data_IF_753524141809
#
_entry.id   IF_753524141809
#
_cell.length_a   1.000
_cell.length_b   1.000
_cell.length_c   1.000
_cell.angle_alpha   90.00
_cell.angle_beta   90.00
_cell.angle_gamma   90.00
#
_symmetry.space_group_name_H-M   'P 1'
#
loop_
_entity.id
_entity.type
_entity.pdbx_description
1 polymer ?
#
# COMPACT_ATOMS: atom_id res chain seq x y z
N UNK A 1 -1.12 2.91 -12.20
CA UNK A 1 -0.24 1.80 -12.41
C UNK A 1 0.12 1.11 -11.33
N UNK A 2 -0.42 -0.38 -11.66
CA UNK A 2 0.01 -1.36 -10.54
C UNK A 2 1.33 -1.48 -11.03
N UNK A 3 2.07 -2.51 -10.31
CA UNK A 3 3.43 -2.90 -10.72
C UNK A 3 3.98 -4.68 -9.50
N UNK A 4 4.36 -5.27 -10.40
CA UNK A 4 4.89 -6.75 -9.37
C UNK A 4 6.37 -7.08 -9.75
N UNK A 5 7.17 -7.28 -9.48
CA UNK A 5 8.57 -8.02 -9.86
C UNK A 5 8.54 -9.10 -10.10
N UNK A 6 9.42 -9.89 -11.48
CA UNK A 6 9.47 -11.50 -12.05
C UNK A 6 10.76 -12.11 -11.33
N UNK A 7 11.99 -10.99 -11.08
CA UNK A 7 13.56 -11.63 -10.56
C UNK A 7 13.52 -12.57 -9.62
N UNK A 8 12.58 -12.80 -8.44
CA UNK A 8 12.75 -13.27 -7.61
C UNK A 8 11.92 -14.80 -7.43
N UNK A 9 12.62 -15.59 -7.18
CA UNK A 9 12.25 -17.13 -7.36
C UNK A 9 11.05 -17.35 -6.62
N UNK A 10 10.51 -17.11 -5.52
CA UNK A 10 9.68 -17.29 -4.02
C UNK A 10 8.21 -17.82 -4.71
N UNK A 11 7.72 -18.64 -4.26
CA UNK A 11 6.35 -18.37 -4.43
C UNK A 11 5.18 -17.14 -3.60
N UNK A 12 5.57 -17.09 -2.99
CA UNK A 12 5.42 -15.52 -2.31
C UNK A 12 5.96 -14.08 -2.72
N UNK A 13 7.25 -14.27 -2.73
CA UNK A 13 8.12 -13.33 -3.09
C UNK A 13 8.78 -13.59 -4.17
N UNK A 14 8.45 -13.01 -5.70
CA UNK A 14 7.32 -12.26 -5.91
C UNK A 14 6.51 -13.61 -6.82
N UNK A 15 6.20 -14.34 -7.22
CA UNK A 15 5.22 -14.89 -8.20
C UNK A 15 4.13 -15.04 -7.39
N UNK A 16 3.74 -14.62 -6.12
CA UNK A 16 2.12 -13.72 -5.85
C UNK A 16 1.85 -12.83 -6.12
N UNK A 17 3.01 -11.72 -6.14
CA UNK A 17 2.32 -10.27 -7.11
C UNK A 17 2.16 -10.62 -8.24
N UNK A 18 2.51 -11.28 -9.13
CA UNK A 18 3.05 -11.78 -10.88
C UNK A 18 1.97 -12.27 -11.08
N UNK A 19 1.30 -13.35 -10.78
CA UNK A 19 -0.25 -14.04 -10.61
C UNK A 19 -1.18 -12.85 -10.43
N UNK A 20 -1.22 -12.60 -9.48
CA UNK A 20 -2.17 -11.43 -8.75
C UNK A 20 -2.49 -10.51 -9.67
N UNK A 21 -1.31 -9.78 -9.90
CA UNK A 21 -1.80 -8.75 -11.36
C UNK A 21 -2.22 -9.40 -12.29
N UNK A 22 -2.02 -10.75 -12.98
CA UNK A 22 -2.47 -10.84 -13.56
C UNK A 22 -3.64 -11.29 -14.19
N UNK A 23 -4.37 -11.47 -12.78
CA UNK A 23 -5.73 -12.10 -12.33
C UNK A 23 -6.20 -10.29 -12.40
N UNK A 24 -6.00 -9.44 -11.92
CA UNK A 24 -6.47 -8.49 -11.69
C UNK A 24 -6.35 -7.68 -13.17
N UNK A 25 -5.69 -8.11 -13.68
CA UNK A 25 -5.55 -7.48 -15.38
C UNK A 25 -6.90 -8.02 -16.07
N UNK A 26 -6.75 -9.28 -16.27
CA UNK A 26 -8.18 -10.21 -16.47
C UNK A 26 -9.53 -9.35 -16.02
N UNK A 27 -9.53 -9.69 -14.73
CA UNK A 27 -10.88 -9.41 -14.32
C UNK A 27 -11.04 -7.85 -14.49
N UNK A 28 -9.95 -6.98 -14.19
CA UNK A 28 -10.23 -5.53 -14.86
C UNK A 28 -11.20 -5.46 -16.51
N UNK A 29 -10.36 -6.47 -17.32
CA UNK A 29 -10.53 -6.34 -18.77
C UNK A 29 -12.24 -7.00 -19.23
N UNK A 30 -12.40 -8.00 -17.84
CA UNK A 30 -14.19 -8.37 -18.14
C UNK A 30 -14.66 -7.50 -17.36
N UNK A 31 -14.37 -6.55 -16.84
CA UNK A 31 -15.57 -5.97 -16.14
C UNK A 31 -15.93 -4.94 -16.82
N UNK A 32 -14.87 -4.24 -17.38
CA UNK A 32 -14.89 -3.35 -18.68
C UNK A 32 -15.82 -3.40 -19.93
N UNK A 33 -15.27 -4.86 -20.33
CA UNK A 33 -15.62 -5.13 -21.25
C UNK A 33 -17.75 -5.65 -21.16
N UNK A 34 -17.27 -6.02 -19.87
CA UNK A 34 -18.97 -6.12 -19.29
C UNK A 34 -19.99 -4.93 -19.31
N UNK A 35 -18.88 -3.75 -19.57
CA UNK A 35 -19.77 -2.84 -18.63
C UNK A 35 -20.01 -2.33 -17.67
N UNK A 36 -19.86 -3.61 -16.90
CA UNK A 36 -19.81 -3.60 -14.72
C UNK A 36 -19.39 -2.17 -14.49
N UNK A 37 -18.26 -1.30 -15.09
CA UNK A 37 -17.22 -0.46 -14.92
C UNK A 37 -17.14 0.11 -15.84
N UNK A 38 -16.97 1.54 -15.76
CA UNK A 38 -16.43 2.56 -16.90
C UNK A 38 -15.67 3.59 -16.36
N UNK A 39 -14.21 3.17 -16.25
CA UNK A 39 -12.74 3.86 -15.92
C UNK A 39 -12.88 5.29 -16.39
N UNK A 40 -12.83 6.14 -16.17
CA UNK A 40 -12.40 7.27 -17.44
C UNK A 40 -11.27 7.37 -17.67
N UNK A 41 -9.89 6.93 -16.96
CA UNK A 41 -8.85 6.70 -16.96
C UNK A 41 -8.14 5.56 -16.92
N UNK A 42 -6.88 5.30 -17.43
CA UNK A 42 -6.28 3.96 -18.09
C UNK A 42 -6.15 3.22 -16.56
N UNK A 43 -5.98 2.08 -16.73
CA UNK A 43 -5.47 1.35 -15.91
C UNK A 43 -4.33 0.29 -16.31
N UNK A 44 -2.90 0.49 -15.56
CA UNK A 44 -1.82 0.09 -16.24
C UNK A 44 -0.91 -0.99 -15.35
N UNK A 45 -0.39 -2.16 -16.06
CA UNK A 45 -0.38 -3.30 -15.26
C UNK A 45 1.11 -3.41 -15.71
N UNK A 46 2.29 -3.77 -14.80
CA UNK A 46 3.50 -3.60 -15.25
C UNK A 46 4.50 -4.56 -14.70
N UNK A 47 4.96 -5.20 -15.39
CA UNK A 47 6.04 -6.81 -14.90
C UNK A 47 7.00 -6.14 -15.29
N UNK A 48 8.12 -6.66 -14.44
CA UNK A 48 9.63 -6.89 -14.77
C UNK A 48 10.34 -6.44 -13.37
N UNK A 49 11.81 -6.08 -13.50
CA UNK A 49 12.80 -6.34 -12.58
C UNK A 49 12.53 -5.19 -11.34
N UNK A 50 12.43 -5.66 -10.53
CA UNK A 50 12.01 -4.82 -9.06
C UNK A 50 12.89 -3.88 -9.20
N UNK A 51 12.25 -2.43 -8.86
CA UNK A 51 12.44 -0.82 -8.86
C UNK A 51 13.03 -0.52 -10.26
N UNK A 52 13.78 -1.34 -11.00
CA UNK A 52 14.62 -1.07 -12.18
C UNK A 52 13.56 -0.80 -12.92
N UNK A 53 12.13 -2.02 -13.35
CA UNK A 53 11.42 -1.74 -14.49
C UNK A 53 10.59 -0.82 -14.11
N UNK A 54 10.23 -0.27 -12.91
CA UNK A 54 8.92 0.79 -12.67
C UNK A 54 10.25 2.25 -12.81
N UNK A 55 11.21 2.20 -12.90
CA UNK A 55 12.40 3.40 -12.67
C UNK A 55 12.59 3.73 -14.30
N UNK A 56 13.08 2.86 -15.19
CA UNK A 56 12.52 2.34 -16.72
C UNK A 56 11.56 3.22 -17.32
N UNK A 57 10.08 2.87 -17.23
CA UNK A 57 8.98 3.07 -17.23
C UNK A 57 8.53 4.74 -17.07
N UNK A 58 8.91 4.81 -16.08
CA UNK A 58 8.66 6.36 -15.78
C UNK A 58 9.50 7.40 -16.33
N UNK A 59 11.43 6.62 -15.97
CA UNK A 59 12.21 7.44 -16.95
C UNK A 59 12.34 8.13 -18.25
N UNK A 60 11.90 6.87 -19.33
CA UNK A 60 11.89 6.46 -20.71
C UNK A 60 11.18 7.35 -21.60
N UNK A 61 9.90 8.16 -21.02
CA UNK A 61 8.89 8.35 -21.68
C UNK A 61 7.94 9.86 -20.91
N UNK A 62 9.12 11.05 -20.64
CA UNK A 62 8.26 11.99 -19.88
C UNK A 62 6.86 12.36 -20.03
N UNK A 63 6.16 12.42 -21.50
CA UNK A 63 5.10 12.59 -20.79
C UNK A 63 3.85 11.28 -20.86
N UNK A 64 4.72 9.74 -20.44
CA UNK A 64 3.99 8.93 -19.90
C UNK A 64 4.32 9.19 -18.67
N UNK A 65 4.84 9.64 -18.15
CA UNK A 65 5.64 9.79 -16.59
C UNK A 65 4.59 11.25 -15.93
N UNK A 66 4.18 12.53 -16.99
CA UNK A 66 3.06 12.84 -16.53
C UNK A 66 1.67 12.79 -16.40
N UNK A 67 1.27 11.71 -17.40
CA UNK A 67 0.17 10.95 -17.05
C UNK A 67 -0.48 10.34 -15.91
N UNK A 68 1.00 9.96 -15.47
CA UNK A 68 0.98 8.87 -14.24
C UNK A 68 0.13 9.78 -12.67
N UNK A 69 -0.61 9.20 -12.30
CA UNK A 69 -1.55 9.67 -10.78
C UNK A 69 -0.99 8.93 -10.31
N UNK A 70 -1.20 7.78 -9.96
CA UNK A 70 -0.79 6.91 -8.80
C UNK A 70 0.40 5.73 -8.86
N UNK A 71 0.77 4.76 -8.05
CA UNK A 71 1.27 3.56 -8.13
C UNK A 71 0.81 3.03 -7.16
N UNK A 72 0.46 1.63 -6.96
CA UNK A 72 0.33 0.59 -6.33
C UNK A 72 1.00 -0.51 -6.51
N UNK A 73 2.51 -0.97 -5.73
CA UNK A 73 3.12 -2.10 -5.89
C UNK A 73 2.35 -3.23 -5.02
N UNK A 74 2.48 -4.44 -5.99
CA UNK A 74 1.98 -5.89 -5.52
C UNK A 74 3.74 -7.15 -5.36
N UNK A 75 3.55 -6.98 -3.88
CA UNK A 75 5.29 -7.69 -3.25
C UNK A 75 4.83 -8.84 -2.11
N UNK A 76 4.96 -9.84 -2.78
CA UNK A 76 4.62 -10.72 -1.51
C UNK A 76 3.18 -11.04 -0.79
N UNK A 77 2.09 -10.63 -1.93
CA UNK A 77 0.38 -11.05 -1.52
C UNK A 77 -0.19 -11.86 -1.30
N UNK A 78 0.63 -12.89 -1.35
CA UNK A 78 -0.08 -14.26 -1.38
C UNK A 78 0.37 -15.21 -0.10
N UNK A 79 0.65 -14.55 0.71
CA UNK A 79 1.26 -15.13 2.47
C UNK A 79 0.52 -15.81 2.94
N UNK A 80 0.63 -17.32 3.24
CA UNK A 80 -0.27 -17.67 4.25
C UNK A 80 -0.24 -17.42 5.06
N UNK A 81 -0.92 -16.52 6.10
CA UNK A 81 0.27 -15.78 7.58
C UNK A 81 -0.29 -16.88 8.57
N UNK A 82 -1.08 -17.53 8.37
CA UNK A 82 -1.20 -19.29 9.85
C UNK A 82 0.44 -20.10 9.63
N UNK A 83 1.38 -20.08 8.65
CA UNK A 83 2.34 -20.96 7.97
C UNK A 83 3.51 -20.33 8.04
N UNK A 84 3.52 -18.87 7.64
CA UNK A 84 4.19 -17.38 7.76
C UNK A 84 4.73 -16.74 8.91
N UNK A 85 3.06 -16.54 9.71
CA UNK A 85 3.87 -15.92 11.01
C UNK A 85 3.66 -14.45 10.40
N UNK A 86 3.24 -14.23 9.37
CA UNK A 86 3.19 -12.57 8.47
C UNK A 86 1.68 -11.71 9.05
N UNK A 87 1.77 -10.89 8.60
CA UNK A 87 0.56 -10.20 8.28
C UNK A 87 0.65 -9.06 6.97
N UNK A 88 -1.07 -9.18 6.51
CA UNK A 88 -0.74 -8.50 5.68
C UNK A 88 -0.51 -6.79 6.07
N UNK A 89 0.24 -5.93 5.06
CA UNK A 89 0.72 -4.52 5.23
C UNK A 89 0.23 -4.05 4.21
N UNK A 90 -0.28 -2.59 4.26
CA UNK A 90 -0.15 -1.59 3.49
C UNK A 90 1.09 -0.44 3.70
N UNK A 91 2.45 -0.35 3.00
CA UNK A 91 3.27 0.25 3.34
C UNK A 91 2.59 1.79 3.13
N UNK A 92 2.86 2.95 4.09
CA UNK A 92 1.93 4.07 3.95
C UNK A 92 3.63 4.69 3.36
N UNK A 93 3.13 5.65 2.31
CA UNK A 93 3.60 6.89 1.84
C UNK A 93 4.47 7.61 3.21
N UNK A 94 5.80 8.59 2.95
CA UNK A 94 6.21 9.01 3.59
C UNK A 94 5.58 10.43 4.44
N UNK A 95 4.77 9.96 5.63
CA UNK A 95 3.82 10.29 6.37
C UNK A 95 4.68 10.41 7.70
N UNK A 96 4.01 11.25 8.23
CA UNK A 96 4.36 11.99 10.05
C UNK A 96 4.60 10.25 10.56
N UNK A 97 4.34 9.40 10.06
CA UNK A 97 4.63 7.89 11.29
C UNK A 97 5.78 7.10 10.60
N UNK A 98 6.43 7.86 9.14
CA UNK A 98 7.85 7.94 9.36
C UNK A 98 9.08 8.27 10.01
N UNK A 99 8.40 8.85 10.95
CA UNK A 99 9.35 10.48 11.81
C UNK A 99 8.98 9.39 13.04
N UNK A 100 7.69 9.57 13.48
CA UNK A 100 7.27 9.66 15.12
C UNK A 100 6.81 8.07 14.79
N UNK A 101 7.28 7.32 15.06
CA UNK A 101 7.11 5.99 15.24
C UNK A 101 6.12 5.73 16.74
N UNK A 102 5.41 5.46 16.40
CA UNK A 102 4.13 5.41 17.74
C UNK A 102 2.79 4.45 17.66
N UNK A 103 2.11 4.20 18.89
CA UNK A 103 0.54 3.23 18.98
C UNK A 103 0.96 2.10 17.76
N UNK A 104 0.21 2.43 16.95
CA UNK A 104 -0.16 1.07 15.79
C UNK A 104 0.94 1.63 14.74
N UNK A 105 1.54 2.12 14.51
CA UNK A 105 3.02 2.47 13.65
C UNK A 105 3.64 2.22 14.09
N UNK A 106 3.74 0.87 13.60
CA UNK A 106 5.51 0.31 13.55
C UNK A 106 6.03 0.03 12.59
N UNK A 107 7.32 -0.26 12.49
CA UNK A 107 8.32 -0.67 11.73
C UNK A 107 8.03 -2.14 11.54
N UNK A 108 8.53 -2.69 10.29
CA UNK A 108 8.70 -4.64 10.58
C UNK A 108 10.31 -4.51 10.79
N UNK A 109 10.47 -5.74 11.06
CA UNK A 109 11.52 -6.13 10.77
C UNK A 109 12.70 -6.44 9.67
N UNK A 110 11.63 -6.25 8.65
CA UNK A 110 12.93 -5.95 7.36
C UNK A 110 13.89 -4.56 7.56
N UNK A 111 13.27 -3.40 8.16
CA UNK A 111 13.28 -2.59 8.42
C UNK A 111 13.42 -1.26 7.85
N UNK A 112 13.64 -0.25 7.93
CA UNK A 112 13.87 0.84 6.56
C UNK A 112 15.05 2.18 7.55
N UNK A 113 15.57 2.82 6.05
CA UNK A 113 16.23 3.85 6.17
C UNK A 113 15.27 5.10 6.78
N UNK A 114 16.20 5.29 7.91
CA UNK A 114 15.63 7.16 8.89
C UNK A 114 14.78 7.89 8.20
N UNK A 115 13.91 8.13 8.37
CA UNK A 115 13.29 9.43 7.09
C UNK A 115 13.20 10.33 7.98
N UNK A 116 13.68 11.88 7.19
CA UNK A 116 13.75 13.41 7.83
C UNK A 116 12.65 13.80 7.81
N UNK A 117 11.89 14.51 8.49
CA UNK A 117 10.78 15.31 8.27
C UNK A 117 10.82 16.01 6.94
N UNK A 118 11.55 16.56 6.77
CA UNK A 118 12.10 17.49 5.49
C UNK A 118 11.43 16.83 4.31
N UNK A 119 11.03 15.27 4.60
CA UNK A 119 10.95 14.66 3.44
C UNK A 119 9.45 14.24 3.55
N UNK A 120 8.81 14.51 4.38
CA UNK A 120 7.87 14.24 5.14
C UNK A 120 6.80 14.58 3.49
N UNK A 121 6.19 13.68 3.06
CA UNK A 121 4.88 13.73 1.92
C UNK A 121 4.06 12.99 1.75
N UNK A 122 2.66 13.64 3.00
CA UNK A 122 1.92 12.66 3.04
C UNK A 122 0.68 12.45 2.23
N UNK A 123 -0.28 12.02 1.50
CA UNK A 123 -0.87 11.91 0.49
C UNK A 123 -2.19 11.16 1.00
N UNK A 124 -3.29 11.27 0.45
CA UNK A 124 -4.39 10.68 1.08
C UNK A 124 -4.72 8.61 0.06
N UNK A 125 -3.67 8.59 -0.62
CA UNK A 125 -3.70 7.12 -1.23
C UNK A 125 -3.26 6.18 0.25
N UNK A 126 -3.18 6.59 1.22
CA UNK A 126 -2.11 5.90 2.26
C UNK A 126 -3.68 5.02 3.11
N UNK A 127 -4.57 6.47 3.10
CA UNK A 127 -5.69 6.21 4.06
C UNK A 127 -6.62 5.62 2.75
N UNK A 128 -7.06 5.73 1.71
CA UNK A 128 -8.12 5.60 0.89
C UNK A 128 -7.70 3.75 0.30
N UNK A 129 -6.34 3.55 0.53
CA UNK A 129 -6.24 1.96 -0.05
C UNK A 129 -6.12 1.36 1.45
N UNK A 130 -5.95 1.98 2.47
CA UNK A 130 -6.75 1.43 3.59
C UNK A 130 -7.65 0.44 3.52
N UNK A 131 -8.60 2.08 3.95
CA UNK A 131 -10.07 1.71 4.38
C UNK A 131 -10.53 0.57 2.64
N UNK A 132 -10.57 0.60 1.27
CA UNK A 132 -11.27 -0.74 0.68
C UNK A 132 -10.46 -1.85 1.31
N UNK A 133 -8.97 -1.71 2.02
CA UNK A 133 -9.14 -3.49 2.50
C UNK A 133 -9.83 -3.44 3.75
N UNK A 134 -9.65 -2.28 4.56
CA UNK A 134 -10.75 -2.11 5.55
C UNK A 134 -12.61 -2.96 5.11
N UNK A 135 -12.98 -2.48 4.38
CA UNK A 135 -14.46 -2.35 4.10
C UNK A 135 -14.28 -4.02 3.41
N UNK A 136 -13.24 -4.84 2.78
CA UNK A 136 -13.13 -6.14 2.75
C UNK A 136 -12.99 -6.76 3.89
N UNK A 137 -11.97 -6.88 4.80
CA UNK A 137 -11.83 -7.37 6.21
C UNK A 137 -13.27 -7.18 6.42
N UNK A 138 -14.16 -6.74 6.93
CA UNK A 138 -15.28 -6.29 7.34
C UNK A 138 -16.27 -7.52 7.58
N UNK A 139 -15.97 -7.70 6.03
CA UNK A 139 -16.64 -8.67 5.54
C UNK A 139 -16.18 -10.26 5.35
N UNK A 140 -15.15 -10.33 5.49
CA UNK A 140 -14.01 -12.05 5.42
C UNK A 140 -13.61 -12.47 6.88
N UNK A 141 -13.49 -10.92 7.92
CA UNK A 141 -12.18 -11.38 9.00
C UNK A 141 -10.86 -11.42 8.89
N UNK A 142 -10.53 -11.26 7.22
CA UNK A 142 -8.84 -10.50 6.88
C UNK A 142 -8.73 -9.55 8.11
N UNK A 143 -7.33 -9.93 8.70
CA UNK A 143 -6.39 -8.51 9.35
C UNK A 143 -5.83 -7.94 8.18
N UNK A 144 -6.14 -6.72 8.31
CA UNK A 144 -4.99 -5.69 7.53
C UNK A 144 -4.50 -5.03 8.48
N UNK A 145 -3.37 -4.43 8.10
CA UNK A 145 -2.55 -3.62 9.27
C UNK A 145 -1.92 -2.64 8.36
N UNK A 146 -1.40 -1.28 8.78
CA UNK A 146 -0.24 -0.73 7.76
C UNK A 146 0.78 -0.35 8.40
N UNK A 147 2.27 -0.24 7.87
CA UNK A 147 3.49 0.41 8.31
C UNK A 147 4.35 1.76 7.93
N UNK A 148 5.28 2.27 8.60
CA UNK A 148 5.46 3.45 8.01
C UNK A 148 6.49 3.08 7.02
N UNK A 149 6.56 3.96 6.04
CA UNK A 149 7.46 3.79 4.71
C UNK A 149 8.87 3.01 5.40
N UNK A 150 8.89 1.72 4.93
CA UNK A 150 10.27 1.46 4.87
C UNK A 150 11.13 1.35 3.34
N UNK A 151 10.55 1.49 2.47
CA UNK A 151 11.01 1.20 1.15
C UNK A 151 11.52 0.34 0.84
N UNK A 152 12.50 0.38 -0.60
CA UNK A 152 13.01 -1.81 -0.91
C UNK A 152 12.38 -2.14 -1.91
N UNK A 153 11.03 -1.80 -2.30
CA UNK A 153 10.18 -2.56 -3.68
C UNK A 153 9.73 -1.65 -4.68
N UNK A 154 9.03 -2.00 -5.48
CA UNK A 154 8.27 -0.97 -6.72
C UNK A 154 8.04 0.50 -6.96
N UNK A 155 7.62 0.67 -5.11
CA UNK A 155 6.72 2.22 -4.83
C UNK A 155 7.92 2.95 -4.86
N UNK A 156 8.95 2.85 -4.64
CA UNK A 156 10.04 4.08 -4.65
C UNK A 156 10.06 4.75 -5.51
N UNK A 157 10.47 4.10 -7.03
CA UNK A 157 10.45 5.18 -8.06
C UNK A 157 9.68 6.39 -8.48
N UNK A 158 8.42 5.60 -7.83
CA UNK A 158 7.40 6.30 -8.05
C UNK A 158 7.29 7.71 -7.20
N UNK A 159 7.63 7.56 -5.96
CA UNK A 159 7.88 8.05 -4.89
C UNK A 159 9.37 9.15 -5.09
N UNK A 160 10.10 8.49 -5.90
CA UNK A 160 11.23 9.28 -6.31
C UNK A 160 10.95 10.37 -7.66
N UNK A 161 9.81 10.10 -7.94
CA UNK A 161 9.19 11.00 -9.16
C UNK A 161 8.42 11.82 -8.80
N UNK A 162 8.01 12.00 -7.43
CA UNK A 162 6.61 12.70 -6.69
C UNK A 162 5.44 12.17 -7.39
N UNK A 163 5.17 11.00 -7.68
CA UNK A 163 3.82 10.44 -8.01
C UNK A 163 3.68 9.40 -6.51
N UNK A 164 2.32 9.68 -6.17
CA UNK A 164 1.88 9.13 -5.06
C UNK A 164 1.76 7.60 -5.51
N UNK A 165 2.49 6.83 -4.67
CA UNK A 165 2.38 5.71 -4.42
C UNK A 165 2.74 4.79 -2.99
N UNK A 166 1.91 3.46 -2.76
CA UNK A 166 1.72 2.34 -1.63
C UNK A 166 1.95 0.80 -2.01
N UNK A 167 3.01 0.56 -0.93
CA UNK A 167 3.09 -0.69 -1.03
C UNK A 167 2.02 -1.65 -0.11
N UNK A 168 1.19 -2.64 -1.21
CA UNK A 168 0.64 -4.10 -0.86
C UNK A 168 1.83 -4.85 -0.30
N UNK A 169 2.11 -5.47 0.81
CA UNK A 169 2.58 -6.44 1.02
C UNK A 169 2.54 -7.57 2.48
N UNK A 170 3.20 -8.59 2.66
CA UNK A 170 3.34 -8.98 3.89
C UNK A 170 4.74 -9.28 4.48
N UNK A 171 4.81 -8.98 5.83
CA UNK A 171 5.67 -9.39 6.48
C UNK A 171 5.64 -9.63 7.93
N UNK A 172 5.74 -10.03 9.04
CA UNK A 172 7.19 -10.72 8.27
C UNK A 172 6.81 -12.59 7.87
N UNK A 173 7.66 -12.91 7.11
CA UNK A 173 7.50 -13.91 6.37
C UNK A 173 8.83 -14.99 6.72
N UNK A 174 8.57 -15.83 7.52
CA UNK A 174 9.94 -16.61 8.35
C UNK A 174 10.58 -17.86 6.81
N UNK A 175 10.24 -17.65 5.75
CA UNK A 175 10.56 -18.43 4.53
C UNK A 175 10.95 -17.13 3.35
N UNK A 176 11.14 -15.77 3.90
CA UNK A 176 10.97 -14.80 2.65
C UNK A 176 12.93 -14.82 2.59
N UNK A 177 13.33 -14.92 1.30
CA UNK A 177 14.27 -15.20 0.31
C UNK A 177 14.96 -16.56 0.89
N UNK A 178 14.11 -17.52 1.08
CA UNK A 178 14.79 -19.06 1.79
C UNK A 178 14.35 -19.69 0.32
N UNK A 179 15.04 -21.37 0.23
CA UNK A 179 14.11 -21.63 -0.90
C UNK A 179 12.80 -23.01 -0.08
N UNK A 180 12.34 -22.43 1.00
CA UNK A 180 11.18 -22.72 1.28
C UNK A 180 10.01 -22.29 0.79
N UNK A 181 10.36 -20.73 0.46
CA UNK A 181 9.20 -19.66 -0.32
C UNK A 181 8.60 -20.55 -1.53
N UNK A 182 7.34 -21.17 -1.29
CA UNK A 182 6.92 -22.66 -2.06
C UNK A 182 5.41 -22.36 -2.37
N UNK A 183 4.94 -22.88 -2.97
CA UNK A 183 3.27 -22.31 -2.90
C UNK A 183 2.62 -22.63 -2.15
N UNK A 184 2.91 -23.81 -1.19
CA UNK A 184 2.32 -24.45 -0.19
C UNK A 184 2.40 -23.10 1.20
N UNK A 185 3.11 -22.10 0.76
CA UNK A 185 2.97 -20.69 2.02
C UNK A 185 1.93 -19.80 1.29
N UNK A 186 1.43 -20.00 0.28
CA UNK A 186 0.34 -18.99 -0.58
C UNK A 186 -0.77 -19.18 -0.05
N UNK A 187 -1.78 -18.57 -0.56
CA UNK A 187 -2.65 -18.85 0.12
C UNK A 187 -3.63 -18.04 -0.60
N UNK A 188 -5.02 -18.83 -1.42
CA UNK A 188 -5.35 -18.43 -2.46
C UNK A 188 -6.70 -17.37 -1.98
N UNK A 189 -7.29 -17.95 -0.36
CA UNK A 189 -8.01 -16.55 0.04
C UNK A 189 -7.20 -15.44 0.47
N UNK A 190 -6.12 -15.14 0.57
CA UNK A 190 -5.41 -14.02 0.99
C UNK A 190 -4.91 -13.28 -0.69
N UNK A 191 -4.88 -13.83 -1.71
CA UNK A 191 -4.59 -13.44 -3.05
C UNK A 191 -6.18 -12.69 -3.55
N UNK A 192 -6.97 -13.33 -2.79
CA UNK A 192 -8.61 -12.71 -3.46
C UNK A 192 -8.63 -11.55 -2.44
N UNK A 193 -8.92 -11.83 -1.43
CA UNK A 193 -8.88 -10.42 -0.57
C UNK A 193 -7.70 -9.41 -0.86
N UNK A 194 -6.42 -9.10 -0.74
CA UNK A 194 -5.73 -8.39 -1.49
C UNK A 194 -6.03 -7.63 -3.04
N UNK A 195 -6.12 -8.60 -4.09
CA UNK A 195 -6.72 -8.49 -5.18
C UNK A 195 -7.90 -7.49 -5.33
N UNK A 196 -8.74 -7.89 -4.67
CA UNK A 196 -10.25 -7.48 -4.46
C UNK A 196 -10.36 -6.38 -4.13
N UNK A 197 -9.33 -5.74 -2.99
CA UNK A 197 -9.07 -4.53 -2.39
C UNK A 197 -8.60 -3.50 -2.99
N UNK A 198 -7.48 -4.22 -3.66
CA UNK A 198 -6.18 -3.72 -4.34
C UNK A 198 -7.18 -2.88 -5.94
N UNK A 199 -7.90 -3.56 -6.67
CA UNK A 199 -8.74 -3.39 -7.74
C UNK A 199 -9.84 -2.41 -6.99
N UNK A 200 -10.20 -2.74 -6.31
CA UNK A 200 -11.54 -1.50 -6.23
C UNK A 200 -11.00 -0.49 -5.51
N UNK A 201 -9.60 0.09 -5.39
CA UNK A 201 -8.66 0.95 -4.79
C UNK A 201 -8.48 1.38 -6.19
N UNK A 202 -8.31 0.46 -7.35
CA UNK A 202 -7.68 1.71 -8.40
C UNK A 202 -8.91 2.21 -9.16
N UNK A 203 -10.13 1.15 -9.38
CA UNK A 203 -11.21 1.32 -10.07
C UNK A 203 -11.75 2.84 -9.04
N UNK A 204 -11.88 3.01 -7.92
CA UNK A 204 -12.59 4.35 -7.57
C UNK A 204 -11.67 5.40 -7.99
N UNK A 205 -10.22 5.38 -8.00
CA UNK A 205 -9.05 6.17 -8.42
C UNK A 205 -9.45 6.66 -9.98
N UNK A 206 -9.81 5.84 -11.11
CA UNK A 206 -10.31 5.91 -12.43
C UNK A 206 -11.50 6.10 -12.76
N UNK A 207 -12.52 6.01 -11.41
CA UNK A 207 -13.89 6.68 -11.53
C UNK A 207 -14.52 7.51 -12.36
N UNK A 208 -13.70 8.61 -11.99
CA UNK A 208 -13.50 9.88 -12.35
C UNK A 208 -14.88 11.39 -12.20
N UNK A 209 -15.97 10.40 -11.21
CA UNK A 209 -17.13 11.30 -10.81
C UNK A 209 -17.38 11.90 -9.86
N UNK A 210 -17.64 13.26 -9.63
CA UNK A 210 -18.07 14.05 -8.48
C UNK A 210 -18.85 13.59 -7.38
N UNK A 211 -19.80 12.07 -7.37
CA UNK A 211 -20.12 11.35 -6.78
C UNK A 211 -19.05 10.06 -6.23
N UNK A 212 -17.89 9.87 -6.40
CA UNK A 212 -17.15 8.73 -6.16
C UNK A 212 -16.02 10.05 -5.19
N UNK A 213 -16.00 10.94 -5.69
CA UNK A 213 -14.66 12.46 -5.10
C UNK A 213 -15.51 12.80 -4.31
N UNK A 214 -16.24 12.78 -4.17
CA UNK A 214 -17.73 13.62 -2.44
C UNK A 214 -17.61 12.31 -1.93
N UNK A 215 -17.99 11.26 -2.06
CA UNK A 215 -17.76 10.51 -1.21
C UNK A 215 -16.31 9.93 -0.35
N UNK A 216 -15.13 9.21 -1.10
CA UNK A 216 -13.82 9.49 -0.66
C UNK A 216 -13.44 11.21 0.00
N UNK A 217 -13.72 12.47 -0.41
CA UNK A 217 -13.53 13.27 0.55
C UNK A 217 -13.99 13.13 1.75
N UNK A 218 -15.34 12.77 1.73
CA UNK A 218 -15.78 12.93 3.35
C UNK A 218 -15.24 11.74 4.10
N UNK A 219 -15.08 10.34 3.80
CA UNK A 219 -14.23 9.46 4.25
C UNK A 219 -13.31 9.67 4.82
N UNK A 220 -12.16 10.64 3.98
CA UNK A 220 -10.90 11.02 4.11
C UNK A 220 -10.98 11.74 5.20
N UNK A 221 -11.69 12.42 5.52
CA UNK A 221 -12.21 13.70 6.53
C UNK A 221 -12.67 13.45 8.21
N UNK A 222 -13.36 11.66 7.75
CA UNK A 222 -13.65 11.23 9.26
C UNK A 222 -12.38 10.18 9.29
N UNK A 223 -11.85 9.60 8.48
CA UNK A 223 -10.23 9.05 8.76
C UNK A 223 -9.68 9.71 9.54
N UNK A 224 -9.00 10.98 9.28
CA UNK A 224 -8.13 11.91 9.45
C UNK A 224 -8.92 13.03 10.92
N UNK A 225 -9.79 12.93 10.98
CA UNK A 225 -10.24 13.65 12.35
C UNK A 225 -9.96 12.38 13.55
N UNK A 226 -10.67 10.97 12.94
CA UNK A 226 -10.07 10.06 13.77
C UNK A 226 -8.78 9.90 14.22
N UNK A 227 -7.60 10.08 13.06
CA UNK A 227 -6.07 9.83 13.35
C UNK A 227 -5.83 11.01 14.05
N UNK A 228 -6.01 12.02 14.13
CA UNK A 228 -5.72 13.31 15.08
C UNK A 228 -5.87 12.95 16.36
N UNK A 229 -7.27 12.09 16.55
CA UNK A 229 -7.48 12.12 17.89
C UNK A 229 -7.19 11.00 18.83
N UNK A 230 -6.34 10.09 18.23
CA UNK A 230 -5.63 8.85 18.17
C UNK A 230 -4.05 9.19 18.73
N UNK A 231 -3.55 10.14 17.74
CA UNK A 231 -2.00 11.05 18.30
C UNK A 231 -2.16 11.71 19.21
N UNK A 232 -2.84 12.60 19.28
CA UNK A 232 -3.53 13.48 20.22
C UNK A 232 -4.06 12.78 21.94
N UNK A 233 -4.12 11.62 21.88
CA UNK A 233 -4.52 10.70 22.91
C UNK A 233 -2.87 10.43 23.25
N UNK A 234 -2.20 9.67 22.29
CA UNK A 234 -1.29 9.44 22.61
C UNK A 234 -0.21 10.20 23.22
N UNK A 235 0.16 11.56 22.56
CA UNK A 235 0.49 12.56 23.06
C UNK A 235 0.27 13.03 24.87
N UNK A 236 -1.03 13.19 24.99
CA UNK A 236 -1.65 13.93 26.17
C UNK A 236 -0.90 12.62 27.51
N UNK A 237 -1.08 10.98 27.01
CA UNK A 237 -0.68 9.92 27.75
C UNK A 237 0.80 9.89 27.85
N UNK A 238 2.15 10.33 26.72
CA UNK A 238 3.22 10.18 27.05
C UNK A 238 2.92 11.42 28.20
N UNK A 239 2.78 12.97 28.08
CA UNK A 239 3.07 14.23 29.20
C UNK A 239 2.61 13.49 30.20
N UNK A 240 1.28 13.24 30.54
CA UNK A 240 1.03 12.66 31.98
C UNK A 240 1.83 11.76 32.62
N UNK A 241 2.75 11.28 31.81
CA UNK A 241 4.17 10.08 32.03
C UNK A 241 5.06 11.07 32.47
N UNK A 242 5.08 12.08 32.65
CA UNK A 242 5.90 13.31 33.22
C UNK A 242 6.93 13.68 31.06
N UNK A 243 6.58 12.97 29.68
CA UNK A 243 7.29 13.58 29.01
C UNK A 243 7.44 14.76 28.61
N UNK A 244 8.01 15.02 27.56
CA UNK A 244 8.34 16.64 26.83
C UNK A 244 7.18 16.87 26.33
N UNK A 245 6.18 17.96 27.01
CA UNK A 245 5.25 18.38 26.21
C UNK A 245 5.17 19.27 24.77
N UNK A 246 6.50 19.98 24.56
CA UNK A 246 6.69 20.59 23.65
C UNK A 246 7.40 19.94 22.58
N UNK A 247 7.99 18.63 22.70
CA UNK A 247 8.25 17.64 21.25
C UNK A 247 6.49 17.60 21.30
N UNK A 248 5.94 16.65 22.43
CA UNK A 248 4.63 15.96 21.94
C UNK A 248 3.80 17.08 20.92
N UNK A 249 3.83 18.32 21.47
CA UNK A 249 2.74 19.35 20.49
C UNK A 249 3.33 19.31 19.08
N UNK A 250 4.65 19.03 18.51
CA UNK A 250 5.14 19.08 17.10
C UNK A 250 5.09 18.22 16.52
N UNK A 251 4.42 17.09 17.15
CA UNK A 251 4.35 15.55 16.56
C UNK A 251 2.43 15.88 16.03
N UNK A 252 1.65 16.17 17.13
CA UNK A 252 0.77 17.24 16.69
C UNK A 252 -0.12 18.04 15.41
N UNK A 253 0.87 18.72 15.55
CA UNK A 253 0.89 19.80 14.50
C UNK A 253 1.36 19.81 13.29
#
# INVERSE_FOLDING_TARGET
>A
VYSAHVQEPGANDNASGVGLLAEMARTAAVLVKGGRVNPARTMTFLWGDEIRATARYLSEDSTRRAGVKWGMSLDMVGENTALTGGSFLIEKMKDPSAVWVRGEDQHTEWGSSPVRQADIWPHFLNDFSRQRCLDRAATTGWVVKANPFEGGSDHTPFLSNKIPAVLFWHFTDQYYHTDRDRIEMVSATTLGNVGNCALTTGFLLTAGTDAVGGAALKELVDVAAQELRTQAALSRAVVAKGGDAAAERKIVE
#
